data_IF_550904620457
#
_entry.id   IF_550904620457
#
_cell.length_a   1.000
_cell.length_b   1.000
_cell.length_c   1.000
_cell.angle_alpha   90.00
_cell.angle_beta   90.00
_cell.angle_gamma   90.00
#
_symmetry.space_group_name_H-M   'P 1'
#
loop_
_entity.id
_entity.type
_entity.pdbx_description
1 polymer ?
#
# COMPACT_ATOMS: atom_id res chain seq x y z
N UNK A 1 -30.91 16.47 10.15
CA UNK A 1 -30.19 15.37 10.55
C UNK A 1 -28.99 15.08 9.38
N UNK A 2 -28.07 15.51 9.71
CA UNK A 2 -26.77 15.77 8.97
C UNK A 2 -25.87 14.75 9.05
N UNK A 3 -25.34 13.48 8.61
CA UNK A 3 -24.83 12.40 8.22
C UNK A 3 -23.56 13.41 7.29
N UNK A 4 -22.34 13.80 7.94
CA UNK A 4 -21.05 14.02 6.89
C UNK A 4 -20.67 12.71 6.56
N UNK A 5 -21.22 12.46 5.21
CA UNK A 5 -20.44 11.29 4.40
C UNK A 5 -19.16 11.97 4.02
N UNK A 6 -18.14 11.92 5.37
CA UNK A 6 -16.87 11.90 5.16
C UNK A 6 -16.61 10.75 3.49
N UNK A 7 -16.25 11.07 2.55
CA UNK A 7 -15.79 10.86 1.54
C UNK A 7 -13.81 10.75 1.94
N UNK A 8 -13.48 9.82 2.12
CA UNK A 8 -12.18 9.19 2.36
C UNK A 8 -11.72 9.87 1.86
N UNK A 9 -10.83 10.59 1.16
CA UNK A 9 -9.95 10.68 0.17
C UNK A 9 -9.08 9.67 0.43
N UNK A 10 -8.87 8.81 -0.69
CA UNK A 10 -7.92 7.91 -0.33
C UNK A 10 -6.19 8.41 -0.02
N UNK A 11 -6.31 8.03 1.32
CA UNK A 11 -4.36 7.98 1.70
C UNK A 11 -3.54 8.43 0.91
N UNK A 12 -3.23 9.30 0.65
CA UNK A 12 -2.40 10.12 -0.52
C UNK A 12 -1.30 8.71 -0.70
N UNK A 13 -0.63 7.98 -1.12
CA UNK A 13 0.54 7.60 -1.02
C UNK A 13 1.66 7.65 -1.97
N UNK A 14 2.79 8.14 -1.30
CA UNK A 14 3.99 8.14 -2.51
C UNK A 14 4.46 7.01 -2.53
N UNK A 15 5.23 6.82 -3.48
CA UNK A 15 5.94 5.50 -3.78
C UNK A 15 7.87 5.82 -3.39
N UNK A 16 8.27 5.33 -2.75
CA UNK A 16 9.60 5.75 -2.03
C UNK A 16 10.26 4.54 -2.41
N UNK A 17 11.38 4.45 -3.34
CA UNK A 17 12.28 3.49 -3.54
C UNK A 17 13.62 3.19 -2.45
N UNK A 18 13.68 1.90 -1.83
CA UNK A 18 14.43 1.74 -0.72
C UNK A 18 15.24 0.56 -1.13
N UNK A 19 16.59 0.53 -1.29
CA UNK A 19 17.38 -0.92 -1.62
C UNK A 19 16.73 -1.59 -3.44
N UNK A 20 16.44 -0.65 -3.76
CA UNK A 20 15.80 -1.40 -5.26
C UNK A 20 14.48 -2.00 -5.04
N UNK A 21 13.37 -1.61 -4.05
CA UNK A 21 12.11 -2.00 -4.11
C UNK A 21 11.41 -0.92 -3.30
N UNK A 22 10.24 -0.75 -4.24
CA UNK A 22 9.55 0.72 -4.11
C UNK A 22 8.52 0.28 -2.94
N UNK A 23 8.71 1.11 -1.74
CA UNK A 23 7.45 0.91 -1.06
C UNK A 23 6.45 1.81 -0.67
N UNK A 24 5.54 1.94 -0.22
CA UNK A 24 4.46 2.71 -0.01
C UNK A 24 4.16 3.48 1.31
N UNK A 25 4.56 4.92 1.48
CA UNK A 25 4.50 5.93 2.45
C UNK A 25 2.86 6.51 2.65
N UNK A 26 2.59 6.37 3.77
CA UNK A 26 1.42 7.47 3.68
C UNK A 26 1.91 8.75 3.76
N UNK A 27 0.93 9.76 3.14
CA UNK A 27 0.95 11.37 3.48
C UNK A 27 1.63 11.73 4.79
N UNK A 28 0.51 11.19 6.01
CA UNK A 28 0.71 11.83 7.04
C UNK A 28 2.61 11.17 7.71
N UNK A 29 2.86 9.86 7.42
CA UNK A 29 4.70 9.74 7.44
C UNK A 29 5.68 10.44 6.79
N UNK A 30 5.20 11.26 5.34
CA UNK A 30 5.69 11.72 5.06
C UNK A 30 5.68 13.51 5.07
N UNK A 31 4.21 13.87 5.71
CA UNK A 31 4.04 14.96 6.28
C UNK A 31 4.87 15.37 7.59
N UNK A 32 5.08 14.32 8.25
CA UNK A 32 5.88 14.62 9.75
C UNK A 32 7.42 14.74 9.89
N UNK A 33 7.87 14.40 8.50
CA UNK A 33 9.61 15.07 8.16
C UNK A 33 10.54 14.39 9.41
N UNK A 34 10.42 13.20 9.48
CA UNK A 34 10.73 12.13 10.51
C UNK A 34 12.40 13.20 10.48
N UNK A 35 12.88 13.67 11.93
CA UNK A 35 13.91 14.70 11.63
C UNK A 35 15.03 13.96 11.15
N UNK A 36 15.48 12.73 11.29
CA UNK A 36 16.18 12.03 11.23
C UNK A 36 16.74 11.28 9.74
N UNK A 37 15.57 11.57 9.03
CA UNK A 37 15.33 10.98 7.44
C UNK A 37 14.91 10.03 7.37
N UNK A 38 14.23 9.71 8.01
CA UNK A 38 13.50 8.22 8.21
C UNK A 38 12.14 8.01 7.81
N UNK A 39 11.59 7.00 7.10
CA UNK A 39 10.09 6.87 6.58
C UNK A 39 10.20 5.35 7.04
N UNK A 40 9.18 5.64 7.47
CA UNK A 40 8.38 4.12 7.75
C UNK A 40 7.24 4.06 6.72
N UNK A 41 7.44 2.61 5.88
CA UNK A 41 6.29 2.23 4.86
C UNK A 41 4.91 1.79 5.67
N UNK A 42 3.95 1.67 4.79
CA UNK A 42 2.89 0.59 5.36
C UNK A 42 3.35 -0.57 5.56
N UNK A 43 4.17 -1.27 5.14
CA UNK A 43 4.76 -2.56 5.84
C UNK A 43 5.36 -2.37 7.18
N UNK A 44 5.32 -1.60 7.71
CA UNK A 44 6.14 -0.94 8.83
C UNK A 44 7.78 -1.23 8.92
N UNK A 45 8.17 -1.61 7.33
CA UNK A 45 9.80 -1.54 7.35
C UNK A 45 9.98 0.19 7.33
N UNK A 46 11.40 0.77 7.84
CA UNK A 46 11.90 1.82 7.92
C UNK A 46 13.26 1.87 7.37
N UNK A 47 13.11 2.96 6.31
CA UNK A 47 14.45 2.92 6.00
C UNK A 47 14.93 4.72 5.68
N UNK A 48 16.29 4.59 5.59
CA UNK A 48 16.82 6.61 5.38
C UNK A 48 16.89 6.88 4.46
N UNK A 49 16.87 8.19 4.01
CA UNK A 49 17.06 8.45 2.70
C UNK A 49 18.12 8.12 1.55
N UNK A 50 19.78 7.69 2.42
CA UNK A 50 20.87 7.11 1.91
C UNK A 50 20.43 5.74 1.42
N UNK A 51 19.14 5.18 1.87
CA UNK A 51 18.72 4.10 1.02
C UNK A 51 18.33 4.30 0.16
N UNK A 52 17.80 5.68 -0.43
CA UNK A 52 17.14 5.68 -1.87
C UNK A 52 18.38 5.59 -3.12
N UNK A 53 18.49 4.41 -3.02
CA UNK A 53 19.65 4.12 -4.25
C UNK A 53 18.59 3.45 -5.52
N UNK A 54 18.85 4.15 -7.20
CA UNK A 54 18.33 3.64 -8.03
C UNK A 54 17.22 3.14 -7.79
N UNK A 55 16.43 3.10 -9.57
CA UNK A 55 14.75 3.57 -9.13
C UNK A 55 14.31 2.04 -9.23
N UNK A 56 13.35 1.56 -8.23
CA UNK A 56 12.99 0.09 -8.02
C UNK A 56 12.44 -0.62 -8.97
N UNK A 57 13.34 -1.67 -8.98
CA UNK A 57 13.30 -2.83 -9.83
C UNK A 57 11.85 -3.71 -9.70
N UNK A 58 11.38 -3.70 -8.50
CA UNK A 58 10.23 -4.21 -7.71
C UNK A 58 9.43 -3.05 -6.87
N UNK A 59 8.31 -3.74 -6.39
CA UNK A 59 7.19 -2.92 -5.43
C UNK A 59 7.14 -4.04 -4.24
N UNK A 60 7.30 -3.75 -3.41
CA UNK A 60 7.16 -4.06 -2.22
C UNK A 60 5.86 -5.05 -1.75
N UNK A 61 5.43 -5.87 -1.36
CA UNK A 61 4.63 -6.89 -1.66
C UNK A 61 3.37 -6.62 -0.33
N UNK A 62 4.43 -6.60 0.90
CA UNK A 62 3.49 -6.19 1.79
C UNK A 62 2.90 -4.43 1.93
N UNK A 63 3.39 -3.96 1.59
CA UNK A 63 2.81 -2.32 0.95
C UNK A 63 1.61 -2.29 0.55
N UNK A 64 1.57 -3.40 -0.64
CA UNK A 64 0.19 -3.60 -1.74
C UNK A 64 -0.72 -4.31 -0.49
N UNK A 65 -0.46 -5.50 0.22
CA UNK A 65 -1.18 -5.98 1.10
C UNK A 65 -2.02 -5.05 1.65
N UNK A 66 -1.44 -4.01 2.59
CA UNK A 66 -2.05 -3.08 3.65
C UNK A 66 -2.45 -2.20 2.72
N UNK A 67 -2.58 -1.77 1.16
CA UNK A 67 -3.66 -1.08 0.86
C UNK A 67 -4.71 -1.77 -0.06
N UNK A 68 -4.99 -2.75 0.08
CA UNK A 68 -6.36 -3.30 0.09
C UNK A 68 -6.83 -3.57 1.41
N UNK A 69 -7.93 -2.50 0.93
CA UNK A 69 -9.13 -2.42 2.38
C UNK A 69 -9.11 -4.32 2.69
N UNK A 70 -9.17 -4.42 4.24
CA UNK A 70 -8.89 -5.77 4.92
C UNK A 70 -10.58 -5.91 4.95
N UNK A 71 -10.98 -7.27 4.61
CA UNK A 71 -12.24 -7.43 4.53
C UNK A 71 -12.84 -7.72 6.14
N UNK A 72 -14.04 -7.67 5.89
CA UNK A 72 -14.92 -7.59 7.31
C UNK A 72 -14.67 -8.90 8.02
N UNK A 73 -14.04 -8.61 8.91
CA UNK A 73 -13.73 -10.08 10.34
C UNK A 73 -14.66 -10.30 10.91
N UNK A 74 -15.31 -9.60 10.87
CA UNK A 74 -16.43 -9.35 12.38
C UNK A 74 -18.00 -9.65 11.67
N UNK A 75 -18.09 -9.98 10.49
CA UNK A 75 -19.77 -10.29 9.50
C UNK A 75 -20.35 -11.11 10.69
N UNK A 76 -21.81 -10.58 10.93
CA UNK A 76 -22.36 -11.83 11.52
C UNK A 76 -23.26 -13.23 10.84
N UNK A 77 -23.05 -12.94 9.28
CA UNK A 77 -23.31 -13.68 8.58
C UNK A 77 -22.03 -14.80 7.14
N UNK A 78 -21.78 -15.58 7.64
CA UNK A 78 -20.86 -16.25 7.45
C UNK A 78 -20.92 -16.24 5.86
N UNK A 79 -21.30 -15.97 4.75
CA UNK A 79 -22.35 -15.79 3.19
C UNK A 79 -21.50 -14.24 3.23
N UNK A 80 -21.78 -13.38 4.16
CA UNK A 80 -21.29 -11.74 3.75
C UNK A 80 -19.71 -11.96 3.86
N UNK A 81 -19.66 -12.76 5.23
CA UNK A 81 -17.81 -12.67 5.62
C UNK A 81 -17.13 -13.40 4.15
N UNK A 82 -17.60 -14.61 3.62
CA UNK A 82 -17.07 -15.18 2.53
C UNK A 82 -17.06 -14.06 1.36
N UNK A 83 -17.90 -13.86 0.96
CA UNK A 83 -17.85 -12.86 -0.05
C UNK A 83 -16.86 -11.56 0.39
N UNK A 84 -16.57 -10.78 1.56
CA UNK A 84 -15.92 -9.89 1.46
C UNK A 84 -14.35 -10.23 1.82
N UNK A 85 -14.13 -11.57 1.92
CA UNK A 85 -12.69 -11.73 1.90
C UNK A 85 -11.98 -12.29 -0.12
N UNK A 86 -13.31 -12.82 -0.70
CA UNK A 86 -13.64 -12.95 -2.35
C UNK A 86 -12.74 -11.99 -2.73
N UNK A 87 -13.54 -10.94 -2.48
CA UNK A 87 -13.47 -9.96 -2.83
C UNK A 87 -12.21 -8.54 -2.66
N UNK A 88 -11.97 -9.15 -1.10
CA UNK A 88 -10.33 -8.49 -1.00
C UNK A 88 -9.23 -9.23 -1.72
N UNK A 89 -9.59 -10.65 -1.87
CA UNK A 89 -8.50 -11.48 -2.33
C UNK A 89 -8.86 -11.14 -3.62
N UNK A 90 -9.69 -10.87 -4.87
CA UNK A 90 -9.70 -10.96 -6.59
C UNK A 90 -8.71 -9.45 -6.32
N UNK A 91 -9.12 -8.56 -5.49
CA UNK A 91 -8.58 -7.28 -5.60
C UNK A 91 -7.02 -7.18 -5.08
N UNK A 92 -6.25 -8.26 -4.31
CA UNK A 92 -5.26 -8.39 -3.97
C UNK A 92 -4.75 -8.75 -5.52
N UNK A 93 -4.99 -10.29 -5.42
CA UNK A 93 -4.42 -10.47 -6.90
C UNK A 93 -4.27 -9.47 -8.23
N UNK A 94 -5.07 -8.85 -8.77
CA UNK A 94 -5.25 -8.08 -9.32
C UNK A 94 -3.80 -7.05 -9.52
N UNK A 95 -3.60 -6.69 -8.33
CA UNK A 95 -2.74 -5.54 -7.33
C UNK A 95 -1.60 -6.21 -7.88
N UNK A 96 -1.30 -7.96 -7.07
CA UNK A 96 -0.09 -8.57 -7.64
C UNK A 96 0.22 -8.45 -9.00
N UNK A 97 -0.99 -8.97 -10.11
CA UNK A 97 -0.65 -9.05 -11.53
C UNK A 97 -0.21 -8.00 -11.99
N UNK A 98 -0.82 -6.51 -11.76
CA UNK A 98 -0.18 -5.28 -12.14
C UNK A 98 1.43 -5.12 -12.14
N UNK A 99 2.11 -5.73 -10.75
CA UNK A 99 3.26 -5.83 -10.71
C UNK A 99 4.19 -6.78 -11.66
N UNK A 100 3.70 -8.09 -11.71
CA UNK A 100 4.35 -9.02 -12.65
C UNK A 100 3.95 -8.42 -14.29
N UNK A 101 3.21 -8.09 -14.86
CA UNK A 101 3.14 -7.31 -15.98
C UNK A 101 3.67 -6.64 -16.19
N UNK A 102 4.51 -5.40 -15.17
CA UNK A 102 5.16 -4.17 -15.70
C UNK A 102 6.26 -4.27 -15.43
N UNK A 103 6.89 -5.54 -15.68
CA UNK A 103 8.08 -5.75 -16.11
C UNK A 103 8.98 -4.56 -16.88
N UNK A 104 10.01 -3.96 -16.96
CA UNK A 104 10.87 -2.82 -17.57
C UNK A 104 10.87 -3.56 -18.94
N UNK A 105 9.85 -2.49 -19.92
CA UNK A 105 10.14 -2.96 -21.49
C UNK A 105 11.30 -2.09 -21.74
N UNK A 106 12.43 -2.79 -21.59
CA UNK A 106 13.38 -2.48 -22.59
C UNK A 106 13.22 -2.88 -24.04
N UNK A 107 12.93 -1.67 -24.46
CA UNK A 107 13.19 -1.24 -26.02
C UNK A 107 13.13 -0.04 -26.71
#
# INVERSE_FOLDING_TARGET
MSRPGGSATPDTVALISAAGVDHQVSDAELGLGQPDGRYRALCDEVFTVAALSAPAERRCRGCLVELVPQPDEHAADSRRQRRSVATWAHALLGRLARLEGMAPSCS
#
